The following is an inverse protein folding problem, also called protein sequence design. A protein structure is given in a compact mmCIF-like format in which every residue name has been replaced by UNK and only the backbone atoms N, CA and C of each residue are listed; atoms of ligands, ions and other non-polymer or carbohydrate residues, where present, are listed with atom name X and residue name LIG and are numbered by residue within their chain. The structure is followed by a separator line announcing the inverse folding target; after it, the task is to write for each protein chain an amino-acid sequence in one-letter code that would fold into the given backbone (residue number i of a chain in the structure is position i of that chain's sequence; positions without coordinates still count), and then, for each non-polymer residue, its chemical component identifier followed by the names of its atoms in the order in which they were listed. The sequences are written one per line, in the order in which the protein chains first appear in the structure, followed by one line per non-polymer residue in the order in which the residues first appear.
data_IF_282571073300
#
_entry.id   IF_282571073300
#
_cell.length_a   1.000
_cell.length_b   1.000
_cell.length_c   1.000
_cell.angle_alpha   90.00
_cell.angle_beta   90.00
_cell.angle_gamma   90.00
#
_symmetry.space_group_name_H-M   'P 1'
#
loop_
_entity.id
_entity.type
_entity.pdbx_description
1 polymer ?
#
# COMPACT_ATOMS: atom_id res chain seq x y z
N UNK A 1 2.43 -0.25 7.14
CA UNK A 1 1.34 0.11 6.36
C UNK A 1 1.58 -0.48 5.10
N UNK A 2 2.72 0.27 4.40
CA UNK A 2 3.52 0.09 3.01
C UNK A 2 3.57 -1.48 2.98
N UNK A 3 4.16 -2.47 3.65
CA UNK A 3 4.18 -3.46 3.56
C UNK A 3 3.54 -4.60 3.10
N UNK A 4 1.95 -4.24 4.03
CA UNK A 4 0.96 -5.24 3.77
C UNK A 4 0.43 -4.95 2.20
N UNK A 5 0.52 -3.24 1.84
CA UNK A 5 0.26 -2.77 0.83
C UNK A 5 0.98 -3.43 -0.52
N UNK A 6 2.08 -3.69 -0.45
CA UNK A 6 3.42 -4.22 -1.04
C UNK A 6 3.06 -5.40 -1.10
N UNK A 7 3.31 -6.16 -0.08
CA UNK A 7 3.35 -7.81 0.31
C UNK A 7 2.18 -8.18 0.85
N UNK A 8 0.57 -8.34 -0.12
CA UNK A 8 -0.49 -9.29 0.40
C UNK A 8 -0.22 -10.39 1.39
N UNK A 9 0.04 -10.84 0.28
CA UNK A 9 0.26 -12.63 0.51
C UNK A 9 1.47 -12.88 1.93
N UNK A 10 2.60 -12.04 2.10
CA UNK A 10 3.47 -12.08 2.86
C UNK A 10 2.80 -11.83 3.95
N UNK A 11 2.46 -10.58 4.19
CA UNK A 11 2.22 -10.37 5.35
C UNK A 11 0.94 -10.88 5.91
N UNK A 12 -0.07 -10.94 5.72
CA UNK A 12 -1.37 -12.11 5.29
C UNK A 12 -0.53 -13.48 6.68
N UNK A 13 0.71 -14.05 5.68
CA UNK A 13 1.30 -15.60 6.17
C UNK A 13 1.65 -14.95 7.87
N UNK A 14 2.36 -14.14 7.86
CA UNK A 14 3.21 -13.49 8.95
C UNK A 14 1.66 -13.37 9.88
N UNK A 15 0.56 -12.69 9.65
CA UNK A 15 -0.14 -12.19 10.48
C UNK A 15 -1.19 -13.65 11.30
N UNK A 16 -0.88 -14.62 10.21
CA UNK A 16 -2.13 -15.64 10.64
C UNK A 16 -1.27 -16.64 11.93
N UNK A 17 0.49 -16.58 10.66
CA UNK A 17 1.60 -17.40 12.34
C UNK A 17 1.73 -16.27 13.56
N UNK A 18 1.26 -15.19 13.64
CA UNK A 18 1.56 -14.80 14.71
C UNK A 18 -0.04 -14.89 15.56
N UNK A 19 -0.93 -15.35 14.97
CA UNK A 19 -2.07 -15.56 15.68
C UNK A 19 -2.31 -16.98 16.37
N UNK A 20 -1.20 -17.40 15.27
CA UNK A 20 -1.55 -18.59 16.00
C UNK A 20 -2.57 -19.69 14.89
N UNK A 21 -3.26 -19.30 14.13
CA UNK A 21 -4.29 -20.00 13.48
C UNK A 21 -4.04 -20.39 12.09
N UNK A 22 -4.41 -21.50 11.46
CA UNK A 22 -4.12 -22.37 10.33
C UNK A 22 -4.24 -21.13 8.98
N UNK A 23 -3.51 -21.07 8.44
CA UNK A 23 -3.80 -20.44 7.14
C UNK A 23 -4.42 -21.35 5.80
N UNK A 24 -5.42 -21.04 5.28
CA UNK A 24 -6.15 -21.64 4.38
C UNK A 24 -5.91 -21.05 3.16
N UNK A 25 -5.21 -21.74 1.81
CA UNK A 25 -5.01 -21.23 0.51
C UNK A 25 -5.94 -20.62 -0.56
N UNK A 26 -7.22 -20.94 0.08
CA UNK A 26 -8.42 -19.49 -0.14
C UNK A 26 -8.21 -18.61 0.14
N UNK A 27 -7.88 -18.32 1.35
CA UNK A 27 -7.57 -17.10 1.95
C UNK A 27 -6.63 -16.19 0.93
N UNK A 28 -5.63 -16.99 1.25
CA UNK A 28 -4.27 -16.09 0.19
C UNK A 28 -4.81 -15.91 -1.57
N UNK A 29 -5.96 -16.89 -1.86
CA UNK A 29 -6.27 -16.47 -3.12
C UNK A 29 -7.49 -15.37 -3.31
N UNK A 30 -8.15 -15.50 -1.88
CA UNK A 30 -9.12 -14.34 -1.59
C UNK A 30 -8.11 -12.91 -1.27
N UNK A 31 -7.93 -12.72 -0.78
CA UNK A 31 -6.41 -11.81 -0.27
C UNK A 31 -5.93 -11.21 -1.66
N UNK A 32 -5.62 -11.92 -2.50
CA UNK A 32 -4.62 -12.08 -3.87
C UNK A 32 -5.82 -10.80 -4.90
N UNK A 33 -6.88 -11.78 -5.17
CA UNK A 33 -8.11 -10.69 -5.93
C UNK A 33 -8.98 -9.59 -5.12
N UNK A 34 -8.54 -9.27 -3.46
CA UNK A 34 -8.94 -8.19 -3.07
C UNK A 34 -8.08 -7.12 -3.37
N UNK A 35 -6.85 -7.19 -3.22
CA UNK A 35 -5.34 -6.46 -3.33
C UNK A 35 -4.85 -6.12 -4.64
N UNK A 36 -4.91 -7.14 -6.09
CA UNK A 36 -4.62 -6.73 -7.04
C UNK A 36 -5.42 -6.12 -7.98
N UNK A 37 -6.85 -5.65 -7.54
CA UNK A 37 -7.84 -5.08 -7.75
C UNK A 37 -7.99 -4.40 -9.57
N UNK A 38 -8.51 -4.44 -10.53
CA UNK A 38 -8.79 -3.15 -11.39
C UNK A 38 -9.26 -2.15 -11.63
N UNK A 39 -9.47 -1.26 -10.50
CA UNK A 39 -10.79 -0.40 -9.69
C UNK A 39 -11.80 -0.41 -10.42
N UNK A 40 -12.16 -1.71 -10.29
CA UNK A 40 -14.24 -1.75 -10.59
C UNK A 40 -14.78 -2.00 -9.34
N UNK A 41 -15.79 -1.59 -9.38
CA UNK A 41 -16.92 -2.43 -8.32
C UNK A 41 -17.09 -3.75 -9.13
N UNK A 42 -17.25 -4.70 -7.80
CA UNK A 42 -17.57 -5.83 -8.29
C UNK A 42 -19.40 -6.37 -7.36
N UNK A 43 -20.01 -5.51 -8.01
CA UNK A 43 -21.28 -5.73 -7.19
C UNK A 43 -21.60 -4.60 -6.45
N UNK A 44 -23.20 -5.07 -5.19
CA UNK A 44 -23.89 -3.63 -5.22
C UNK A 44 -23.36 -3.01 -3.73
N UNK A 45 -22.51 -3.89 -3.48
CA UNK A 45 -21.97 -3.40 -1.87
C UNK A 45 -20.41 -3.34 -1.99
N UNK A 46 -19.69 -3.54 -3.52
CA UNK A 46 -18.61 -3.11 -3.57
C UNK A 46 -17.77 -1.90 -3.56
N UNK A 47 -16.72 -1.84 -2.73
CA UNK A 47 -15.94 -0.53 -3.03
C UNK A 47 -14.72 -1.10 -4.39
N UNK A 48 -14.70 0.37 -4.73
CA UNK A 48 -13.63 0.24 -5.59
C UNK A 48 -12.43 -0.48 -5.46
N UNK A 49 -12.52 -1.71 -6.01
CA UNK A 49 -10.89 -2.66 -5.88
C UNK A 49 -9.70 -2.35 -6.48
N UNK A 50 -8.96 -1.46 -5.75
CA UNK A 50 -8.01 -0.93 -6.40
C UNK A 50 -6.55 -2.05 -6.22
N UNK A 51 -5.84 -1.72 -6.90
CA UNK A 51 -3.97 -2.25 -6.36
C UNK A 51 -3.49 -1.72 -5.27
N UNK A 52 -3.40 -2.34 -4.43
CA UNK A 52 -3.12 -1.60 -2.82
C UNK A 52 -1.96 -1.04 -3.26
N UNK A 53 -1.05 -1.80 -3.83
CA UNK A 53 0.66 -1.52 -3.80
C UNK A 53 0.50 0.38 -4.92
N UNK A 54 -0.13 0.66 -6.02
CA UNK A 54 -0.64 1.48 -6.51
C UNK A 54 -1.10 2.61 -5.73
N UNK A 55 -2.03 2.06 -4.83
CA UNK A 55 -2.83 2.97 -4.32
C UNK A 55 -1.96 4.13 -2.95
N UNK A 56 -1.23 2.82 -1.96
CA UNK A 56 -0.03 3.13 -1.33
C UNK A 56 0.67 4.45 -1.65
N UNK A 57 1.18 4.35 -3.13
CA UNK A 57 1.96 5.11 -3.67
C UNK A 57 1.21 6.43 -4.45
N UNK A 58 0.32 6.22 -4.65
CA UNK A 58 -0.66 7.24 -5.97
C UNK A 58 -0.35 8.68 -5.57
N UNK A 59 0.27 9.15 -4.26
CA UNK A 59 0.54 10.84 -3.87
C UNK A 59 2.13 10.74 -4.93
N UNK A 60 2.77 9.95 -5.13
CA UNK A 60 4.19 10.24 -5.93
C UNK A 60 3.48 10.85 -7.42
N UNK A 61 2.56 10.40 -8.21
CA UNK A 61 1.93 10.98 -9.18
C UNK A 61 0.25 12.09 -9.13
N UNK A 62 0.11 11.98 -7.59
CA UNK A 62 -0.87 13.39 -7.32
C UNK A 62 0.00 14.50 -7.25
N UNK A 63 0.70 14.47 -6.24
CA UNK A 63 1.39 15.17 -6.17
C UNK A 63 2.22 16.32 -7.05
N UNK A 64 1.60 17.39 -7.13
CA UNK A 64 3.63 18.39 -7.82
C UNK A 64 4.22 18.37 -7.23
N UNK A 65 5.53 18.45 -7.92
CA UNK A 65 6.78 18.38 -6.89
C UNK A 65 7.26 19.50 -6.19
N UNK A 66 6.42 20.81 -6.04
CA UNK A 66 6.64 21.92 -5.05
C UNK A 66 5.64 21.35 -3.72
N UNK A 67 4.63 20.15 -4.17
CA UNK A 67 4.04 20.19 -2.73
C UNK A 67 4.99 19.07 -2.13
N UNK A 68 5.24 18.10 -3.11
CA UNK A 68 6.14 17.13 -2.12
C UNK A 68 7.31 17.52 -1.63
N UNK A 69 7.97 18.63 -2.25
CA UNK A 69 9.00 19.72 -1.35
C UNK A 69 8.48 19.83 0.05
N UNK A 70 7.24 20.74 -0.19
CA UNK A 70 6.78 21.21 1.00
C UNK A 70 6.68 20.34 2.19
N UNK A 71 6.61 18.42 1.95
CA UNK A 71 6.25 17.71 2.75
C UNK A 71 6.75 17.31 2.97
N UNK A 72 8.31 17.02 2.31
CA UNK A 72 10.11 17.17 2.78
C UNK A 72 10.19 17.64 3.81
N UNK A 73 10.09 19.42 3.55
CA UNK A 73 10.35 19.93 4.20
C UNK A 73 10.14 20.45 5.86
N UNK A 74 8.60 19.78 5.90
CA UNK A 74 7.97 20.17 7.09
C UNK A 74 8.06 18.72 8.11
N UNK A 75 8.27 17.48 7.27
CA UNK A 75 8.60 16.12 7.77
C UNK A 75 9.81 15.30 7.11
N UNK A 76 10.78 16.05 7.59
CA UNK A 76 12.52 15.88 7.32
C UNK A 76 12.66 14.24 7.93
N UNK A 77 12.88 14.90 9.24
CA UNK A 77 12.97 13.84 10.74
C UNK A 77 12.41 12.61 10.73
N UNK A 78 11.02 13.09 10.66
CA UNK A 78 10.11 11.63 10.47
C UNK A 78 10.29 10.94 8.80
N UNK A 79 10.95 11.46 7.71
CA UNK A 79 11.18 10.69 6.74
C UNK A 79 12.13 9.58 7.17
N UNK A 80 13.50 10.72 7.72
CA UNK A 80 14.22 10.20 8.10
C UNK A 80 14.03 8.56 9.09
N UNK A 81 13.42 9.18 9.95
CA UNK A 81 12.94 7.67 11.24
C UNK A 81 12.61 6.33 10.36
N UNK A 82 11.99 6.93 9.45
CA UNK A 82 11.02 5.78 8.73
C UNK A 82 11.48 5.42 7.11
N UNK A 83 12.60 5.92 7.18
CA UNK A 83 12.87 5.65 5.61
C UNK A 83 12.88 5.67 4.64
N UNK A 84 12.06 6.96 4.05
CA UNK A 84 11.26 7.55 2.67
C UNK A 84 12.61 8.59 2.86
N UNK A 85 12.97 8.30 0.97
CA UNK A 85 14.13 9.06 1.10
C UNK A 85 13.42 10.31 -0.15
N UNK A 86 13.78 11.40 0.01
CA UNK A 86 13.72 12.99 -0.56
C UNK A 86 14.34 12.36 -2.05
N UNK A 87 13.19 13.39 -2.56
CA UNK A 87 13.37 13.60 -4.27
C UNK A 87 13.97 14.72 -4.80
N UNK A 88 15.06 15.02 -5.34
CA UNK A 88 15.19 16.10 -5.72
C UNK A 88 15.05 17.28 -6.67
N UNK A 89 13.90 16.36 -7.58
CA UNK A 89 13.86 16.46 -9.08
C UNK A 89 12.01 15.92 -9.34
N UNK A 90 11.81 16.22 -10.52
CA UNK A 90 9.96 15.70 -10.61
C UNK A 90 10.35 14.74 -11.75
N UNK A 91 11.26 14.73 -12.04
CA UNK A 91 11.28 13.05 -12.83
C UNK A 91 11.76 12.06 -11.96
#
# INVERSE_FOLDING_TARGET
YEDLAEHPKLMTKKLYDFLGVSLDDTVLSWVRENTKGDGKPHGRFSTTHHDASATAKSWRYRLSFPAVTKVQEMCRDAMEIVGYKEVDSSE
#
